data_IF_026914946894
#
_entry.id   IF_026914946894
#
_cell.length_a   1.000
_cell.length_b   1.000
_cell.length_c   1.000
_cell.angle_alpha   90.00
_cell.angle_beta   90.00
_cell.angle_gamma   90.00
#
_symmetry.space_group_name_H-M   'P 1'
#
loop_
_entity.id
_entity.type
_entity.pdbx_description
1 polymer ?
#
# COMPACT_ATOMS: atom_id res chain seq x y z
N UNK A 1 0.54 -7.57 5.46
CA UNK A 1 0.26 -7.84 4.49
C UNK A 1 0.46 -6.16 4.11
N UNK A 2 0.75 -6.31 2.46
CA UNK A 2 1.15 -4.81 2.17
C UNK A 2 0.14 -4.74 0.62
N UNK A 3 -0.59 -3.75 0.04
CA UNK A 3 -1.40 -3.45 -1.01
C UNK A 3 -0.68 -2.52 -1.52
N UNK A 4 -0.61 -3.27 -2.92
CA UNK A 4 0.54 -2.14 -3.93
C UNK A 4 -0.85 -2.25 -4.90
N UNK A 5 -1.30 -0.70 -5.65
CA UNK A 5 -2.03 -0.56 -6.43
C UNK A 5 -1.36 0.27 -7.35
N UNK A 6 -1.37 -0.85 -8.56
CA UNK A 6 -0.82 0.07 -10.28
C UNK A 6 -1.71 0.14 -10.52
N UNK A 7 -1.88 1.02 -11.06
CA UNK A 7 -2.79 1.88 -11.91
C UNK A 7 -2.30 1.38 -13.46
N UNK A 8 -3.67 0.55 -13.94
CA UNK A 8 -3.42 -0.03 -15.43
C UNK A 8 -3.78 0.81 -16.48
N UNK A 9 -3.01 0.69 -17.53
CA UNK A 9 -3.53 1.40 -18.92
C UNK A 9 -3.90 -0.14 -19.48
N UNK A 10 -5.26 -0.02 -20.23
CA UNK A 10 -5.65 -1.04 -21.10
C UNK A 10 -5.54 -0.56 -22.63
N UNK A 11 -5.44 0.70 -22.67
CA UNK A 11 -5.56 1.07 -24.81
C UNK A 11 -4.00 2.24 -25.07
N UNK A 12 -3.32 1.26 -25.80
CA UNK A 12 -2.26 2.41 -26.42
C UNK A 12 -1.17 2.40 -26.01
N UNK A 13 -0.34 1.57 -25.49
CA UNK A 13 1.14 1.07 -25.62
C UNK A 13 1.00 0.49 -26.69
N UNK A 14 1.64 0.76 -28.26
CA UNK A 14 1.95 0.55 -29.37
C UNK A 14 3.26 -0.73 -29.18
N UNK A 15 3.33 -1.50 -28.87
CA UNK A 15 4.70 -2.58 -29.19
C UNK A 15 5.94 -1.66 -28.85
N UNK A 16 5.94 -1.41 -27.89
CA UNK A 16 7.39 -0.44 -27.95
C UNK A 16 8.68 -0.85 -26.97
N UNK A 17 8.99 -2.57 -27.46
CA UNK A 17 9.93 -2.90 -27.51
C UNK A 17 11.27 -3.11 -27.76
N UNK A 18 11.58 -1.88 -28.61
CA UNK A 18 12.16 -1.57 -29.39
C UNK A 18 12.61 0.43 -28.86
N UNK A 19 12.26 1.03 -27.70
CA UNK A 19 12.65 2.17 -27.74
C UNK A 19 13.75 2.73 -27.37
N UNK A 20 14.35 4.07 -27.38
CA UNK A 20 14.95 5.09 -27.28
C UNK A 20 15.36 5.27 -25.91
N UNK A 21 16.59 5.57 -25.11
CA UNK A 21 16.48 6.11 -23.51
C UNK A 21 15.54 7.17 -23.17
N UNK A 22 15.30 8.06 -23.77
CA UNK A 22 13.98 9.30 -23.54
C UNK A 22 12.21 8.38 -23.62
N UNK A 23 12.44 7.60 -24.49
CA UNK A 23 11.01 6.61 -24.25
C UNK A 23 10.97 5.46 -22.97
N UNK A 24 11.98 4.93 -22.78
CA UNK A 24 12.21 4.12 -21.33
C UNK A 24 11.92 5.13 -20.15
N UNK A 25 12.58 6.82 -20.21
CA UNK A 25 12.13 7.44 -19.08
C UNK A 25 11.00 7.74 -18.87
N UNK A 26 10.14 8.19 -20.15
CA UNK A 26 9.05 8.46 -20.27
C UNK A 26 8.01 7.83 -19.98
N UNK A 27 8.27 6.65 -20.32
CA UNK A 27 7.06 5.15 -19.59
C UNK A 27 6.93 5.14 -18.52
N UNK A 28 8.54 5.25 -17.39
CA UNK A 28 9.12 4.94 -16.10
C UNK A 28 8.12 6.18 -15.41
N UNK A 29 8.74 6.92 -15.78
CA UNK A 29 7.75 8.70 -15.18
C UNK A 29 6.38 8.11 -15.34
N UNK A 30 5.36 7.74 -16.14
CA UNK A 30 4.27 7.49 -16.23
C UNK A 30 3.93 6.46 -15.07
N UNK A 31 4.52 5.08 -15.09
CA UNK A 31 4.34 4.14 -13.73
C UNK A 31 4.70 4.57 -12.64
N UNK A 32 5.48 5.48 -12.17
CA UNK A 32 6.26 6.07 -11.07
C UNK A 32 4.75 6.64 -10.57
N UNK A 33 4.24 7.77 -11.39
CA UNK A 33 3.01 8.38 -11.48
C UNK A 33 1.56 8.43 -11.57
N UNK A 34 1.92 7.11 -11.68
CA UNK A 34 0.32 6.17 -11.85
C UNK A 34 0.36 5.20 -10.76
N UNK A 35 1.59 4.67 -9.70
CA UNK A 35 1.10 3.90 -8.18
C UNK A 35 1.70 4.74 -7.22
N UNK A 36 0.94 3.80 -6.68
CA UNK A 36 0.50 4.14 -5.26
C UNK A 36 0.75 2.80 -4.34
N UNK A 37 1.55 3.23 -3.24
CA UNK A 37 1.81 2.24 -2.45
C UNK A 37 1.56 2.09 -1.17
N UNK A 38 0.75 1.13 0.19
CA UNK A 38 0.93 1.22 1.13
C UNK A 38 0.96 -0.03 2.00
N UNK A 39 1.56 0.17 3.55
CA UNK A 39 2.24 -0.62 4.02
C UNK A 39 1.62 -1.04 5.61
N UNK A 40 1.32 -2.17 5.76
CA UNK A 40 0.62 -2.18 7.12
C UNK A 40 1.80 -2.87 7.64
N UNK A 41 2.55 -2.58 8.88
CA UNK A 41 3.22 -3.81 9.83
C UNK A 41 2.40 -3.78 11.27
N UNK A 42 2.58 -5.40 11.41
CA UNK A 42 2.27 -5.44 12.97
C UNK A 42 2.88 -5.45 13.80
N UNK A 43 4.56 -5.95 13.37
CA UNK A 43 5.69 -5.61 14.22
C UNK A 43 7.00 -4.92 13.48
N UNK A 44 8.03 -4.29 13.73
CA UNK A 44 8.71 -4.30 13.44
C UNK A 44 9.73 -5.59 12.73
N UNK A 45 10.42 -5.09 11.34
CA UNK A 45 11.61 -6.19 11.04
C UNK A 45 12.85 -6.10 12.40
N UNK A 46 13.28 -7.60 12.45
CA UNK A 46 14.32 -7.84 13.53
C UNK A 46 15.32 -7.68 12.66
N UNK A 47 16.25 -7.05 13.23
CA UNK A 47 18.14 -6.97 13.06
C UNK A 47 18.60 -7.43 13.69
N UNK A 48 19.16 -8.11 13.14
CA UNK A 48 20.89 -9.22 13.65
C UNK A 48 21.33 -8.17 14.38
N UNK A 49 21.64 -7.99 15.69
CA UNK A 49 22.65 -7.34 16.56
C UNK A 49 21.96 -5.84 17.32
N UNK A 50 20.42 -5.80 17.04
CA UNK A 50 19.94 -4.70 17.43
C UNK A 50 18.98 -5.74 18.46
N UNK A 51 18.65 -4.33 19.59
CA UNK A 51 17.65 -4.48 20.47
C UNK A 51 16.17 -4.44 19.63
N UNK A 52 15.65 -5.26 19.84
CA UNK A 52 13.85 -4.71 19.27
C UNK A 52 12.62 -4.56 20.28
N UNK A 53 12.50 -3.15 20.53
CA UNK A 53 11.23 -2.64 21.08
C UNK A 53 9.95 -3.25 20.30
N UNK A 54 9.08 -3.61 21.38
CA UNK A 54 7.78 -4.08 20.84
C UNK A 54 7.01 -3.50 20.38
N UNK A 55 6.75 -3.17 18.95
CA UNK A 55 6.08 -2.56 18.11
C UNK A 55 4.95 -2.85 18.23
N UNK A 56 4.22 -1.47 17.76
CA UNK A 56 2.67 -0.91 18.03
C UNK A 56 2.34 -1.32 16.29
N UNK A 57 1.31 -2.04 15.29
CA UNK A 57 0.87 -1.74 14.12
C UNK A 57 1.24 -0.63 14.13
N UNK A 58 1.69 -0.19 12.69
CA UNK A 58 1.52 0.92 12.27
C UNK A 58 1.37 0.91 10.48
N UNK A 59 0.87 1.86 10.06
CA UNK A 59 0.34 2.44 8.94
C UNK A 59 1.76 2.95 8.19
N UNK A 60 1.96 2.41 6.58
CA UNK A 60 2.93 3.18 6.03
C UNK A 60 4.65 3.44 6.73
N UNK A 61 4.59 2.29 7.10
CA UNK A 61 6.04 2.34 8.15
C UNK A 61 7.16 1.98 6.46
N UNK A 62 8.35 2.63 6.95
CA UNK A 62 9.16 2.58 6.10
C UNK A 62 9.86 0.55 5.96
N UNK A 63 10.52 0.54 5.17
CA UNK A 63 11.38 -0.90 4.56
C UNK A 63 12.52 -1.47 5.36
N UNK A 64 12.86 -0.15 6.14
CA UNK A 64 13.79 0.30 7.04
C UNK A 64 13.59 0.15 8.46
N UNK A 65 12.32 -0.06 8.96
CA UNK A 65 11.65 0.11 10.32
C UNK A 65 11.15 1.96 10.68
N UNK A 66 11.52 2.65 9.58
CA UNK A 66 11.34 4.14 9.62
C UNK A 66 9.56 3.96 9.93
N UNK A 67 9.80 5.58 11.02
CA UNK A 67 8.63 5.66 11.10
C UNK A 67 7.71 6.11 10.37
N UNK A 68 6.03 5.31 10.48
CA UNK A 68 5.09 5.06 9.36
C UNK A 68 3.90 6.19 9.55
N UNK A 69 3.12 6.60 8.20
CA UNK A 69 2.29 7.83 8.80
C UNK A 69 1.19 7.85 10.40
N UNK A 70 0.51 6.60 10.50
CA UNK A 70 -0.11 6.26 11.90
C UNK A 70 0.00 5.18 12.51
N UNK A 71 0.65 5.26 14.01
CA UNK A 71 -0.12 3.89 14.35
C UNK A 71 -1.16 3.49 14.79
N UNK A 72 -1.48 1.81 14.60
CA UNK A 72 -2.59 2.04 14.31
C UNK A 72 -3.06 0.89 15.49
N UNK A 73 -5.06 0.90 16.53
CA UNK A 73 -4.96 0.13 17.09
C UNK A 73 -5.72 -0.93 16.84
N UNK A 74 -5.25 -2.29 16.99
CA UNK A 74 -5.67 -3.30 17.05
C UNK A 74 -6.72 -3.73 17.83
N UNK A 75 -7.97 -3.93 17.38
CA UNK A 75 -8.57 -4.37 18.57
C UNK A 75 -8.37 -6.07 18.46
N UNK A 76 -8.53 -6.85 19.66
CA UNK A 76 -7.70 -8.28 19.70
C UNK A 76 -9.10 -9.18 18.93
N UNK A 77 -8.76 -9.47 18.06
CA UNK A 77 -9.49 -10.74 16.80
C UNK A 77 -10.21 -11.62 17.29
N UNK A 78 -9.98 -12.12 18.70
CA UNK A 78 -11.12 -13.15 19.33
C UNK A 78 -12.09 -12.43 19.86
N UNK A 79 -12.21 -11.70 20.45
CA UNK A 79 -13.24 -11.21 21.82
C UNK A 79 -14.20 -10.63 20.87
N UNK A 80 -13.98 -9.89 19.48
CA UNK A 80 -15.05 -8.81 19.05
C UNK A 80 -15.70 -9.85 17.99
N UNK A 81 -15.76 -10.61 17.17
CA UNK A 81 -16.00 -11.47 16.49
C UNK A 81 -17.35 -11.96 17.12
N UNK A 82 -17.40 -12.50 18.45
CA UNK A 82 -18.57 -13.41 19.09
C UNK A 82 -19.30 -12.02 19.46
N UNK A 83 -18.71 -11.32 19.69
CA UNK A 83 -19.88 -10.02 20.73
C UNK A 83 -20.21 -8.94 20.30
N UNK A 84 -19.60 -8.50 18.79
CA UNK A 84 -19.94 -6.89 18.44
C UNK A 84 -20.32 -6.90 16.97
N UNK A 85 -20.59 -8.00 16.19
CA UNK A 85 -20.48 -8.61 15.05
C UNK A 85 -19.70 -7.39 13.68
N UNK A 86 -18.21 -7.39 14.75
CA UNK A 86 -17.40 -6.52 13.94
C UNK A 86 -17.10 -7.21 13.20
N UNK A 87 -16.38 -6.32 11.60
CA UNK A 87 -15.31 -7.17 10.99
C UNK A 87 -14.52 -7.42 11.27
N UNK A 88 -13.50 -8.81 10.59
CA UNK A 88 -12.14 -9.61 10.93
C UNK A 88 -11.53 -8.35 11.12
N UNK A 89 -10.39 -8.48 11.98
CA UNK A 89 -9.32 -7.27 11.78
C UNK A 89 -8.49 -7.05 10.74
N UNK A 90 -8.26 -8.11 10.03
CA UNK A 90 -7.81 -7.85 8.18
C UNK A 90 -8.10 -7.03 7.46
N UNK A 91 -10.23 -7.19 7.51
CA UNK A 91 -10.95 -6.11 7.28
C UNK A 91 -10.71 -4.90 7.21
N UNK A 92 -10.56 -4.55 8.92
CA UNK A 92 -10.51 -3.36 9.23
C UNK A 92 -9.17 -2.52 8.83
N UNK A 93 -8.39 -3.60 8.66
CA UNK A 93 -6.84 -3.66 8.50
C UNK A 93 -6.67 -3.16 6.22
N UNK A 94 -7.04 -3.64 6.12
CA UNK A 94 -7.53 -3.66 4.49
C UNK A 94 -8.45 -2.31 4.37
N UNK A 95 -9.37 -1.87 4.60
CA UNK A 95 -10.52 -0.81 4.32
C UNK A 95 -9.66 0.58 4.91
N UNK A 96 -8.38 0.64 5.65
CA UNK A 96 -7.99 1.45 6.50
C UNK A 96 -7.03 1.54 5.59
N UNK A 97 -6.46 0.79 4.94
CA UNK A 97 -5.00 0.83 3.60
C UNK A 97 -6.02 1.61 2.67
N UNK A 98 -6.51 0.98 2.21
CA UNK A 98 -7.40 1.70 0.95
C UNK A 98 -7.90 3.02 0.77
N UNK A 99 -8.69 3.64 2.26
CA UNK A 99 -8.91 4.94 2.36
C UNK A 99 -8.45 5.50 2.18
N UNK A 100 -7.07 5.02 3.38
CA UNK A 100 -5.82 5.86 2.83
C UNK A 100 -5.13 6.25 1.78
N UNK A 101 -5.28 5.19 0.96
CA UNK A 101 -4.14 5.43 -0.24
C UNK A 101 -4.75 5.85 -1.73
N UNK A 102 -6.53 5.75 -1.39
CA UNK A 102 -7.40 6.35 -2.33
C UNK A 102 -8.14 8.30 -1.84
N UNK A 103 -7.69 8.36 -0.70
CA UNK A 103 -7.83 9.85 -0.52
C UNK A 103 -7.45 10.71 -0.89
N UNK A 104 -7.97 11.63 -2.09
CA UNK A 104 -7.33 12.72 -2.87
C UNK A 104 -7.84 13.88 -2.47
N UNK A 105 -7.67 14.43 -0.98
CA UNK A 105 -7.51 15.30 0.06
C UNK A 105 -6.45 15.58 0.75
N UNK A 106 -5.65 14.40 0.41
CA UNK A 106 -4.14 14.25 1.03
C UNK A 106 -3.20 14.61 -0.70
N UNK A 107 -3.23 15.20 -1.18
CA UNK A 107 -2.31 15.57 -2.90
C UNK A 107 -0.93 15.68 -2.21
N UNK A 108 -0.29 15.50 -1.32
CA UNK A 108 0.98 15.29 -0.92
C UNK A 108 1.40 13.95 -0.44
N UNK A 109 0.85 12.82 -0.55
CA UNK A 109 0.85 11.75 0.66
C UNK A 109 0.42 10.17 -0.22
N UNK A 110 -0.90 10.42 -0.53
CA UNK A 110 -1.07 9.46 -1.12
C UNK A 110 -2.56 9.32 -2.62
N UNK A 111 -1.93 10.23 -3.60
CA UNK A 111 -2.43 10.78 -4.45
C UNK A 111 -2.71 10.39 -5.76
N UNK A 112 -3.32 9.08 -5.80
CA UNK A 112 -3.95 7.84 -7.21
C UNK A 112 -4.89 8.40 -8.13
N UNK A 113 -4.93 9.48 -8.82
CA UNK A 113 -6.14 9.60 -9.44
C UNK A 113 -6.59 9.01 -10.31
N UNK A 114 -7.49 8.32 -9.65
CA UNK A 114 -8.59 6.98 -10.26
C UNK A 114 -10.16 7.28 -10.70
N UNK A 115 -9.74 7.11 -11.99
CA UNK A 115 -11.75 7.41 -12.84
C UNK A 115 -12.32 6.17 -12.52
N UNK A 116 -13.19 5.49 -11.85
CA UNK A 116 -13.93 4.32 -11.22
C UNK A 116 -14.41 3.95 -12.70
N UNK A 117 -14.84 4.52 -13.11
CA UNK A 117 -15.72 3.81 -14.51
C UNK A 117 -14.68 3.86 -15.85
N UNK A 118 -13.73 3.61 -15.94
CA UNK A 118 -12.78 4.08 -16.93
C UNK A 118 -11.09 3.27 -16.91
N UNK A 119 -10.62 3.67 -15.18
CA UNK A 119 -9.47 3.23 -15.22
C UNK A 119 -9.17 1.31 -14.73
N UNK A 120 -8.37 0.78 -15.39
CA UNK A 120 -8.59 -0.83 -14.48
C UNK A 120 -6.77 -0.42 -13.61
N UNK A 121 -6.93 -1.16 -12.62
CA UNK A 121 -5.63 -1.48 -11.93
C UNK A 121 -5.07 -2.89 -11.62
N UNK A 122 -4.37 -2.91 -11.63
CA UNK A 122 -3.15 -4.16 -11.12
C UNK A 122 -2.86 -4.02 -9.31
N UNK A 123 -3.62 -4.91 -9.05
CA UNK A 123 -3.17 -5.09 -7.25
C UNK A 123 -2.06 -5.98 -7.05
N UNK A 124 -0.87 -5.48 -6.90
CA UNK A 124 -0.21 -6.49 -6.47
C UNK A 124 0.04 -6.70 -4.59
N UNK A 125 -0.43 -7.46 -4.08
CA UNK A 125 0.09 -8.04 -2.64
C UNK A 125 1.02 -9.13 -2.18
N UNK A 126 2.30 -7.40 -1.72
CA UNK A 126 3.46 -8.11 -1.29
C UNK A 126 2.97 -8.62 0.65
N UNK A 127 4.54 -9.71 0.66
CA UNK A 127 4.14 -9.89 1.88
C UNK A 127 5.50 -9.34 2.32
N UNK A 128 5.90 -8.89 2.90
CA UNK A 128 7.50 -8.22 3.65
C UNK A 128 7.96 -9.16 4.69
N UNK A 129 7.56 -9.88 5.07
CA UNK A 129 7.92 -11.17 6.21
C UNK A 129 6.84 -11.29 7.11
N UNK A 130 7.52 -12.76 8.12
CA UNK A 130 6.91 -13.19 8.80
C UNK A 130 6.78 -11.70 10.27
#
# INVERSE_FOLDING_TARGET
>A
MTPWIIKNYTDDFPALWLGCGEQVRDAAQYIVSNTTTIVIYLDHCYIPGSSSLRAWPMLSMGIHNEPGHRKMSLLPLWRTYLTLHLAPCSIQLTHTALDTMLDTTDSHRFDLPLEIAKDQVVLLVNNLGP
#
